data_IF_315882414660
#
_entry.id   IF_315882414660
#
_cell.length_a   1.000
_cell.length_b   1.000
_cell.length_c   1.000
_cell.angle_alpha   90.00
_cell.angle_beta   90.00
_cell.angle_gamma   90.00
#
_symmetry.space_group_name_H-M   'P 1'
#
loop_
_entity.id
_entity.type
_entity.pdbx_description
1 polymer ?
#
# COMPACT_ATOMS: atom_id res chain seq x y z
N UNK A 1 -11.06 -11.96 -1.51
CA UNK A 1 -10.48 -12.15 -2.59
C UNK A 1 -9.13 -11.75 -2.78
N UNK A 2 -8.75 -10.30 -2.49
CA UNK A 2 -7.78 -9.92 -2.36
C UNK A 2 -7.26 -9.24 -0.59
N UNK A 3 -5.90 -9.58 -0.95
CA UNK A 3 -5.40 -8.94 0.42
C UNK A 3 -4.89 -7.80 0.28
N UNK A 4 -4.82 -6.08 0.71
CA UNK A 4 -3.86 -4.93 0.01
C UNK A 4 -3.02 -4.75 1.24
N UNK A 5 -1.41 -4.30 1.64
CA UNK A 5 -0.94 -3.94 2.39
C UNK A 5 -0.97 -2.58 2.34
N UNK A 6 -0.73 -1.86 3.23
CA UNK A 6 -0.43 -0.32 3.60
C UNK A 6 0.86 -0.05 3.97
N UNK A 7 1.39 0.61 3.17
CA UNK A 7 3.15 0.88 3.93
C UNK A 7 3.38 2.08 3.60
N UNK A 8 4.59 2.73 4.24
CA UNK A 8 5.05 3.85 4.17
C UNK A 8 6.54 3.86 3.28
N UNK A 9 7.22 4.60 3.04
CA UNK A 9 8.27 4.40 1.97
C UNK A 9 9.96 4.78 2.93
N UNK A 10 9.62 3.98 4.21
CA UNK A 10 10.28 3.53 5.05
C UNK A 10 11.09 2.26 5.44
N UNK A 11 11.48 1.64 6.23
CA UNK A 11 12.59 0.48 6.50
C UNK A 11 11.61 -0.19 7.21
N UNK A 12 11.20 0.29 8.20
CA UNK A 12 10.30 -0.49 9.40
C UNK A 12 8.75 -0.98 8.77
N UNK A 13 8.16 -0.15 7.62
CA UNK A 13 6.72 -0.12 6.99
C UNK A 13 6.99 -1.20 6.03
N UNK A 14 7.96 -1.27 5.27
CA UNK A 14 8.51 -2.23 4.56
C UNK A 14 8.39 -3.49 4.67
N UNK A 15 9.77 -4.00 5.67
CA UNK A 15 9.91 -4.79 6.73
C UNK A 15 8.42 -5.64 7.07
N UNK A 16 7.78 -5.12 8.03
CA UNK A 16 6.50 -5.25 8.64
C UNK A 16 5.70 -6.21 6.90
N UNK A 17 5.29 -5.22 5.86
CA UNK A 17 5.11 -5.48 4.52
C UNK A 17 5.14 -6.79 4.36
N UNK A 18 6.87 -7.00 4.13
CA UNK A 18 7.38 -8.38 4.05
C UNK A 18 6.90 -9.90 4.85
N UNK A 19 6.73 -9.35 6.04
CA UNK A 19 6.02 -10.26 7.04
C UNK A 19 4.39 -10.94 6.49
N UNK A 20 3.97 -10.00 6.59
CA UNK A 20 2.41 -10.01 6.07
C UNK A 20 2.68 -10.61 4.88
N UNK A 21 3.17 -10.48 3.28
CA UNK A 21 3.33 -10.95 2.27
C UNK A 21 3.50 -12.60 2.30
N UNK A 22 4.68 -13.02 3.61
CA UNK A 22 4.72 -14.57 4.12
C UNK A 22 3.44 -15.19 4.72
N UNK A 23 2.69 -14.34 5.29
CA UNK A 23 1.59 -14.54 6.31
C UNK A 23 0.90 -14.94 5.08
N UNK A 24 0.44 -13.89 4.39
CA UNK A 24 -0.97 -14.32 3.03
C UNK A 24 -0.74 -15.40 2.03
N UNK A 25 1.03 -15.85 1.81
CA UNK A 25 0.91 -16.78 1.26
C UNK A 25 0.65 -18.07 2.04
N UNK A 26 1.25 -18.34 2.84
CA UNK A 26 0.99 -19.68 3.51
C UNK A 26 -0.30 -19.57 3.94
N UNK A 27 -1.61 -18.67 3.94
CA UNK A 27 -2.94 -18.63 3.97
C UNK A 27 -3.37 -18.68 2.60
N UNK A 28 -3.01 -18.29 1.84
CA UNK A 28 -3.46 -18.70 0.41
C UNK A 28 -3.42 -20.33 -0.01
N UNK A 29 -2.44 -21.03 0.42
CA UNK A 29 -2.08 -22.39 0.35
C UNK A 29 -3.91 -23.02 0.89
N UNK A 30 -4.75 -22.78 1.49
CA UNK A 30 -5.67 -23.37 2.47
C UNK A 30 -6.97 -22.43 2.16
N UNK A 31 -6.56 -21.14 1.40
CA UNK A 31 -7.97 -20.16 1.66
C UNK A 31 -7.54 -19.56 0.04
N UNK A 32 -8.36 -18.55 -0.21
CA UNK A 32 -8.81 -18.28 -1.88
C UNK A 32 -8.36 -16.76 -1.56
N UNK A 33 -7.93 -16.38 -0.61
CA UNK A 33 -6.76 -15.22 -0.23
C UNK A 33 -6.05 -14.86 -1.65
N UNK A 34 -5.47 -13.95 -2.30
CA UNK A 34 -4.31 -13.40 -2.60
C UNK A 34 -3.97 -11.87 -2.25
N UNK A 35 -2.71 -11.71 -3.21
CA UNK A 35 -2.21 -10.67 -2.76
C UNK A 35 -3.10 -9.67 -4.15
N UNK A 36 -3.08 -8.48 -3.65
CA UNK A 36 -3.99 -7.22 -4.64
C UNK A 36 -3.19 -6.08 -4.89
N UNK A 37 -1.92 -5.91 -4.04
CA UNK A 37 -1.31 -4.69 -4.50
C UNK A 37 -1.03 -3.92 -3.28
N UNK A 38 0.12 -2.97 -3.10
CA UNK A 38 0.19 -2.07 -2.00
C UNK A 38 0.00 -0.84 -1.98
N UNK A 39 -0.44 0.03 -1.41
CA UNK A 39 -1.25 1.61 -0.88
C UNK A 39 -0.01 1.80 -0.47
N UNK A 40 1.01 2.56 -0.94
CA UNK A 40 1.87 3.79 -0.81
C UNK A 40 0.94 4.70 -0.17
N UNK A 41 1.06 4.82 1.41
CA UNK A 41 0.62 6.42 2.06
C UNK A 41 1.51 6.58 3.00
N UNK A 42 1.01 8.39 3.17
CA UNK A 42 1.93 9.03 4.12
C UNK A 42 3.40 9.01 3.51
N UNK A 43 3.56 8.98 2.08
CA UNK A 43 5.15 8.94 1.59
C UNK A 43 5.25 10.03 0.86
N UNK A 44 6.26 10.83 0.51
CA UNK A 44 6.40 12.00 -0.39
C UNK A 44 6.89 11.45 -1.73
N UNK A 45 7.31 10.24 -1.91
CA UNK A 45 7.80 9.46 -2.58
C UNK A 45 7.82 7.82 -2.34
N UNK A 46 8.17 6.79 -3.49
CA UNK A 46 8.03 5.73 -3.81
C UNK A 46 8.99 4.62 -3.60
N UNK A 47 10.14 4.97 -3.47
CA UNK A 47 11.68 5.00 -4.09
C UNK A 47 11.56 3.37 -4.09
N UNK A 48 11.68 3.46 -2.33
CA UNK A 48 12.20 2.25 -1.08
C UNK A 48 11.06 1.23 -1.53
N UNK A 49 9.90 1.35 -1.54
CA UNK A 49 8.53 0.71 -2.05
C UNK A 49 8.53 -0.06 -3.04
N UNK A 50 8.93 1.11 -4.32
CA UNK A 50 9.37 0.40 -5.84
C UNK A 50 10.74 -0.50 -6.60
N UNK A 51 11.13 -0.24 -5.11
CA UNK A 51 12.46 -0.97 -5.13
C UNK A 51 12.08 -2.49 -4.57
N UNK A 52 11.47 -2.46 -3.95
CA UNK A 52 10.93 -3.85 -2.54
C UNK A 52 10.01 -4.59 -3.71
N UNK A 53 9.20 -3.75 -4.24
CA UNK A 53 8.29 -4.62 -5.17
C UNK A 53 8.77 -5.06 -6.60
N UNK A 54 9.29 -4.28 -6.97
CA UNK A 54 10.05 -5.15 -8.23
C UNK A 54 10.60 -6.07 -8.00
N UNK A 55 11.60 -6.46 -6.53
CA UNK A 55 12.63 -7.57 -6.18
C UNK A 55 11.45 -8.55 -5.96
N UNK A 56 10.34 -8.15 -4.83
CA UNK A 56 9.31 -9.52 -4.28
C UNK A 56 8.66 -9.65 -5.66
N UNK A 57 7.98 -8.98 -6.75
CA UNK A 57 6.77 -9.35 -7.37
C UNK A 57 5.73 -8.29 -7.24
N UNK A 58 5.64 -7.44 -6.25
CA UNK A 58 4.74 -6.77 -6.05
C UNK A 58 4.19 -5.74 -6.97
N UNK A 59 3.08 -4.93 -6.50
CA UNK A 59 2.90 -3.50 -7.26
C UNK A 59 2.12 -2.65 -6.33
N UNK A 60 2.57 -1.33 -6.67
CA UNK A 60 1.49 -0.43 -5.43
C UNK A 60 0.41 0.25 -6.79
N UNK A 61 -0.66 0.28 -5.56
CA UNK A 61 -1.94 -0.18 -6.73
C UNK A 61 -2.62 1.81 -6.40
N UNK A 62 -2.23 2.15 -5.11
CA UNK A 62 -2.36 3.42 -5.12
C UNK A 62 -0.88 4.20 -4.21
N UNK A 63 -1.11 5.62 -4.44
CA UNK A 63 0.00 6.77 -3.87
C UNK A 63 -1.20 7.75 -3.00
N UNK A 64 -0.83 8.01 -1.49
CA UNK A 64 -1.56 8.78 -0.93
C UNK A 64 -0.25 9.54 0.19
N UNK A 65 -0.09 11.06 -0.55
CA UNK A 65 1.18 11.66 -0.37
C UNK A 65 0.66 12.11 1.71
N UNK A 66 2.06 12.59 2.07
CA UNK A 66 1.24 13.16 3.13
C UNK A 66 0.51 14.40 3.28
N UNK A 67 -0.66 14.35 3.50
CA UNK A 67 -2.01 15.41 2.95
C UNK A 67 -2.45 16.06 4.24
N UNK A 68 -2.32 17.41 4.92
CA UNK A 68 -3.10 17.73 6.13
C UNK A 68 -4.45 17.22 6.01
N UNK A 69 -5.64 17.20 5.26
CA UNK A 69 -6.38 17.31 4.91
C UNK A 69 -7.22 15.46 5.36
N UNK A 70 -5.93 15.00 5.53
CA UNK A 70 -6.33 13.50 5.44
C UNK A 70 -5.84 13.41 7.27
N UNK A 71 -5.27 14.30 7.92
CA UNK A 71 -5.06 14.49 9.36
C UNK A 71 -6.39 15.31 9.92
N UNK A 72 -6.95 16.83 9.23
CA UNK A 72 -7.37 16.96 9.76
C UNK A 72 -9.20 16.37 9.16
N UNK A 73 -9.63 15.69 8.36
CA UNK A 73 -10.63 14.98 8.53
C UNK A 73 -10.87 14.08 9.82
N UNK A 74 -9.83 13.18 10.14
CA UNK A 74 -9.88 12.51 11.19
C UNK A 74 -10.14 13.79 12.44
N UNK A 75 -9.47 14.47 13.13
CA UNK A 75 -10.08 15.69 14.06
C UNK A 75 -11.37 16.42 14.13
N UNK A 76 -11.96 16.27 12.52
CA UNK A 76 -13.45 16.48 12.12
C UNK A 76 -14.39 15.21 12.29
N UNK A 77 -13.76 14.17 12.99
CA UNK A 77 -14.50 12.54 12.63
C UNK A 77 -15.27 12.51 11.25
N UNK A 78 -14.98 12.71 10.51
CA UNK A 78 -15.92 12.76 9.31
C UNK A 78 -14.80 12.03 8.46
N UNK A 79 -15.14 11.30 7.28
CA UNK A 79 -14.58 10.80 6.03
C UNK A 79 -14.22 11.99 5.75
N UNK A 80 -12.86 11.84 4.48
CA UNK A 80 -13.01 12.83 2.86
C UNK A 80 -14.36 13.29 2.55
N UNK A 81 -15.00 12.61 2.12
CA UNK A 81 -16.24 13.19 1.26
C UNK A 81 -17.46 13.73 2.16
N UNK A 82 -16.97 13.85 3.13
CA UNK A 82 -18.14 14.55 4.52
C UNK A 82 -17.20 16.42 4.56
N UNK A 83 -16.15 16.28 3.84
CA UNK A 83 -14.99 17.69 4.03
C UNK A 83 -15.77 18.66 3.07
N UNK A 84 -15.40 19.85 3.58
CA UNK A 84 -15.41 20.94 2.96
C UNK A 84 -14.80 20.72 1.50
N UNK A 85 -15.32 21.01 0.60
CA UNK A 85 -14.58 20.92 -0.83
C UNK A 85 -12.77 22.07 -0.75
N UNK A 86 -12.06 21.19 -1.51
CA UNK A 86 -10.93 22.08 -1.33
C UNK A 86 -10.36 21.28 -3.20
N UNK A 87 -9.32 21.58 -3.64
CA UNK A 87 -8.26 21.37 -4.67
C UNK A 87 -7.66 20.39 -4.04
N UNK A 88 -7.05 20.53 -2.91
CA UNK A 88 -6.12 19.14 -2.03
C UNK A 88 -6.82 18.30 -1.49
N UNK A 89 -8.21 18.20 -1.41
CA UNK A 89 -8.91 17.50 -1.18
C UNK A 89 -9.73 16.44 -2.17
N UNK A 90 -10.09 16.94 -3.37
CA UNK A 90 -10.67 16.53 -4.30
C UNK A 90 -9.40 15.88 -5.36
N UNK A 91 -8.15 15.80 -5.04
CA UNK A 91 -7.51 15.03 -5.54
C UNK A 91 -6.64 13.78 -4.81
N UNK A 92 -7.42 14.00 -3.33
CA UNK A 92 -7.42 12.89 -2.38
C UNK A 92 -8.61 11.63 -2.56
N UNK A 93 -9.62 12.33 -2.81
CA UNK A 93 -10.96 11.79 -3.37
C UNK A 93 -10.98 10.97 -4.83
N UNK A 94 -10.29 11.42 -5.38
CA UNK A 94 -10.12 10.87 -6.82
C UNK A 94 -9.59 9.84 -6.95
N UNK A 95 -8.23 9.44 -6.14
CA UNK A 95 -7.00 9.15 -5.79
C UNK A 95 -8.13 7.64 -5.24
N UNK A 96 -8.64 7.88 -4.36
CA UNK A 96 -9.95 6.86 -4.18
C UNK A 96 -10.48 6.26 -4.37
N UNK A 97 -11.37 6.67 -5.16
CA UNK A 97 -12.60 6.38 -6.02
C UNK A 97 -11.73 5.73 -7.02
N UNK A 98 -10.47 5.99 -8.09
CA UNK A 98 -9.79 5.43 -8.83
C UNK A 98 -9.41 3.72 -8.31
N UNK A 99 -8.80 3.85 -7.07
CA UNK A 99 -8.94 2.57 -6.05
C UNK A 99 -9.56 1.90 -5.93
N UNK A 100 -11.06 2.42 -5.69
CA UNK A 100 -12.35 1.50 -5.44
C UNK A 100 -12.57 0.58 -6.68
N UNK A 101 -12.66 1.95 -7.80
CA UNK A 101 -12.79 1.51 -9.06
C UNK A 101 -12.40 0.09 -9.95
N UNK A 102 -10.80 0.31 -9.67
CA UNK A 102 -9.36 -0.68 -9.50
C UNK A 102 -10.15 -2.32 -8.88
N UNK A 103 -10.07 -1.57 -7.88
CA UNK A 103 -10.83 -3.24 -7.10
C UNK A 103 -11.89 -3.44 -7.66
N UNK A 104 -12.47 -2.82 -7.80
CA UNK A 104 -14.56 -3.10 -8.40
C UNK A 104 -13.98 -3.90 -9.61
N UNK A 105 -13.38 -3.58 -10.23
CA UNK A 105 -13.40 -3.89 -11.68
C UNK A 105 -12.79 -5.14 -12.02
N UNK A 106 -11.85 -5.69 -10.45
CA UNK A 106 -11.22 -6.38 -10.25
C UNK A 106 -9.81 -6.41 -10.75
N UNK A 107 -8.77 -6.57 -10.13
CA UNK A 107 -7.47 -7.17 -9.88
C UNK A 107 -6.37 -8.73 -10.48
N UNK A 108 -5.79 -8.94 -11.24
CA UNK A 108 -5.08 -9.90 -11.14
C UNK A 108 -4.04 -10.09 -9.78
N UNK A 109 -4.32 -11.77 -9.22
CA UNK A 109 -3.49 -11.98 -8.03
C UNK A 109 -2.19 -11.97 -8.65
N UNK A 110 -1.64 -10.90 -7.39
CA UNK A 110 0.14 -11.02 -7.44
C UNK A 110 0.72 -12.27 -7.05
N UNK A 111 1.31 -12.80 -7.64
CA UNK A 111 2.23 -13.71 -7.36
C UNK A 111 3.40 -12.91 -6.42
N UNK A 112 3.64 -12.93 -5.41
CA UNK A 112 4.99 -12.35 -4.87
C UNK A 112 5.99 -13.61 -4.15
N UNK A 113 6.85 -13.03 -3.30
CA UNK A 113 8.14 -13.90 -3.07
C UNK A 113 8.49 -13.22 -1.76
N UNK A 114 8.35 -13.41 -0.87
CA UNK A 114 9.04 -12.81 0.76
C UNK A 114 10.51 -13.06 0.57
N UNK A 115 10.66 -11.66 0.88
CA UNK A 115 12.65 -11.95 1.15
C UNK A 115 12.69 -12.46 2.43
N UNK A 116 14.15 -13.23 2.72
CA UNK A 116 14.42 -13.67 4.61
C UNK A 116 14.83 -12.16 4.95
N UNK A 117 14.88 -11.67 5.64
CA UNK A 117 15.15 -10.84 6.97
C UNK A 117 16.29 -10.32 6.77
N UNK A 118 17.68 -11.17 6.52
CA UNK A 118 18.79 -10.96 5.79
C UNK A 118 18.66 -9.70 4.26
N UNK A 119 18.27 -10.23 3.58
CA UNK A 119 18.18 -10.30 2.35
C UNK A 119 17.33 -8.64 1.92
N UNK A 120 16.02 -8.30 3.42
CA UNK A 120 15.43 -6.83 2.85
C UNK A 120 16.28 -6.25 3.95
N UNK A 121 17.29 -5.91 4.70
CA UNK A 121 17.95 -5.16 5.23
C UNK A 121 19.03 -5.29 4.06
N UNK A 122 19.63 -6.00 3.62
CA UNK A 122 20.78 -6.18 2.20
C UNK A 122 19.77 -4.81 1.28
N UNK A 123 18.75 -5.39 1.12
CA UNK A 123 18.17 -4.38 -0.02
C UNK A 123 17.94 -2.96 -0.13
N UNK A 124 17.29 -2.79 0.86
CA UNK A 124 16.84 -1.37 1.70
C UNK A 124 17.55 -0.65 3.08
N UNK A 125 18.78 -1.15 3.34
CA UNK A 125 19.42 -0.86 4.47
C UNK A 125 20.30 0.13 4.08
N UNK A 126 20.99 1.19 5.29
CA UNK A 126 21.66 2.14 4.60
C UNK A 126 23.04 1.68 4.48
N UNK A 127 23.38 1.33 2.92
CA UNK A 127 25.01 1.50 2.30
C UNK A 127 24.59 2.73 1.79
#
# INVERSE_FOLDING_TARGET
>A
DRALIVTANDFDSIFAMNRIVAAIQAKARNYNVRLGGVIANRSAGTDQIDRFNNEVGLKTVAHFPDLDVIRRSRLKKSTLFEMEPSPELQAVQDEYLRLARTLWDGTDPLVAAPLKDRQIFDLLGFD
#
